data_IF_127038148442
#
_entry.id   IF_127038148442
#
_cell.length_a   1.000
_cell.length_b   1.000
_cell.length_c   1.000
_cell.angle_alpha   90.00
_cell.angle_beta   90.00
_cell.angle_gamma   90.00
#
_symmetry.space_group_name_H-M   'P 1'
#
loop_
_entity.id
_entity.type
_entity.pdbx_description
1 polymer ?
#
# COMPACT_ATOMS: atom_id res chain seq x y z
N UNK A 1 7.92 -8.55 53.32
CA UNK A 1 8.83 -7.93 52.18
C UNK A 1 7.96 -8.42 51.13
N UNK A 2 8.15 -7.86 50.22
CA UNK A 2 6.78 -8.12 48.77
C UNK A 2 8.00 -9.35 47.74
N UNK A 3 7.27 -10.23 47.55
CA UNK A 3 7.81 -10.98 46.04
C UNK A 3 7.59 -9.97 44.78
N UNK A 4 8.41 -9.51 44.07
CA UNK A 4 8.56 -9.04 43.39
C UNK A 4 8.76 -10.08 41.88
N UNK A 5 7.49 -10.54 41.59
CA UNK A 5 7.41 -10.97 40.06
C UNK A 5 7.83 -11.00 39.13
N UNK A 6 8.61 -10.98 38.54
CA UNK A 6 9.51 -10.63 37.60
C UNK A 6 8.67 -11.05 36.22
N UNK A 7 7.71 -10.92 35.68
CA UNK A 7 6.74 -10.67 34.40
C UNK A 7 7.92 -10.22 33.32
N UNK A 8 9.05 -10.91 33.02
CA UNK A 8 9.96 -10.74 31.75
C UNK A 8 9.38 -12.09 30.68
N UNK A 9 9.53 -11.74 29.44
CA UNK A 9 9.11 -13.15 28.69
C UNK A 9 7.80 -13.41 28.36
N UNK A 10 7.59 -12.87 27.24
CA UNK A 10 6.43 -13.37 26.41
C UNK A 10 5.81 -12.42 25.52
N UNK A 11 6.30 -10.97 24.98
CA UNK A 11 6.23 -10.53 23.31
C UNK A 11 6.95 -10.74 22.31
N UNK A 12 7.81 -11.61 22.70
CA UNK A 12 9.01 -11.38 21.62
C UNK A 12 8.54 -11.98 20.07
N UNK A 13 7.24 -12.75 20.07
CA UNK A 13 6.54 -13.27 18.96
C UNK A 13 6.53 -12.28 17.60
N UNK A 14 5.89 -10.89 17.78
CA UNK A 14 5.22 -10.20 16.71
C UNK A 14 6.27 -8.93 16.79
N UNK A 15 7.41 -9.01 17.07
CA UNK A 15 8.47 -8.26 16.63
C UNK A 15 8.75 -7.98 15.60
N UNK A 16 8.80 -9.57 14.47
CA UNK A 16 9.99 -10.20 13.72
C UNK A 16 8.79 -9.71 12.31
N UNK A 17 8.14 -9.33 12.42
CA UNK A 17 7.49 -8.76 10.62
C UNK A 17 6.81 -7.82 10.77
N UNK A 18 7.58 -6.64 11.33
CA UNK A 18 7.74 -5.37 10.52
C UNK A 18 9.20 -5.48 9.57
N UNK A 19 8.91 -5.94 8.68
CA UNK A 19 9.82 -5.86 7.96
C UNK A 19 10.19 -4.42 7.44
N UNK A 20 10.91 -4.21 6.84
CA UNK A 20 11.10 -2.20 7.20
C UNK A 20 10.09 -2.10 6.39
N UNK A 21 9.03 -1.01 6.92
CA UNK A 21 8.20 -0.56 6.50
C UNK A 21 9.19 0.46 5.41
N UNK A 22 9.43 0.57 4.56
CA UNK A 22 10.33 1.12 3.75
C UNK A 22 9.23 1.98 2.99
N UNK A 23 9.36 2.98 4.11
CA UNK A 23 9.02 4.67 3.91
C UNK A 23 10.15 4.98 2.37
N UNK A 24 10.37 4.37 1.54
CA UNK A 24 10.39 5.10 0.39
C UNK A 24 9.30 6.51 0.05
N UNK A 25 10.47 7.79 1.12
CA UNK A 25 9.56 8.71 0.78
C UNK A 25 8.67 8.95 0.13
N UNK A 26 7.15 8.43 0.38
CA UNK A 26 5.44 8.96 0.21
C UNK A 26 6.14 10.33 0.45
N UNK A 27 5.74 11.05 -0.63
CA UNK A 27 5.79 12.78 -0.34
C UNK A 27 5.04 12.96 0.47
N UNK A 28 5.54 13.49 1.68
CA UNK A 28 5.48 13.78 2.92
C UNK A 28 4.29 15.55 2.98
N UNK A 29 2.62 15.30 2.24
CA UNK A 29 2.87 16.41 1.93
C UNK A 29 0.90 15.78 1.55
N UNK A 30 -0.01 16.74 2.14
CA UNK A 30 -1.63 16.62 1.94
C UNK A 30 -1.97 15.86 0.30
N UNK A 31 -1.08 16.74 -0.47
CA UNK A 31 -1.43 16.59 -1.87
C UNK A 31 -1.06 14.76 -2.24
N UNK A 32 -0.33 13.71 -1.73
CA UNK A 32 -0.36 12.43 -2.16
C UNK A 32 -1.33 11.53 -1.49
N UNK A 33 -2.02 12.02 -0.08
CA UNK A 33 -2.92 11.73 0.88
C UNK A 33 -4.05 11.83 -0.17
N UNK A 34 -4.49 12.88 -0.88
CA UNK A 34 -5.64 13.36 -1.37
C UNK A 34 -5.32 12.00 -2.61
N UNK A 35 -5.04 12.22 -3.35
CA UNK A 35 -4.72 11.23 -4.85
C UNK A 35 -4.99 9.94 -4.24
N UNK A 36 -3.84 9.00 -3.73
CA UNK A 36 -4.33 8.11 -2.72
C UNK A 36 -5.57 7.81 -2.65
N UNK A 37 -6.47 8.50 -1.86
CA UNK A 37 -8.00 8.32 -1.28
C UNK A 37 -8.48 8.46 -2.37
N UNK A 38 -8.44 9.87 -3.38
CA UNK A 38 -9.05 9.30 -4.50
C UNK A 38 -9.10 8.05 -5.43
N UNK A 39 -8.33 6.99 -5.89
CA UNK A 39 -7.64 6.61 -6.57
C UNK A 39 -8.16 5.23 -5.86
N UNK A 40 -8.23 4.96 -4.10
CA UNK A 40 -9.10 4.16 -3.56
C UNK A 40 -10.50 4.55 -3.14
N UNK A 41 -10.80 5.61 -3.56
CA UNK A 41 -12.54 5.57 -3.72
C UNK A 41 -12.75 4.86 -5.05
N UNK A 42 -12.52 5.16 -5.95
CA UNK A 42 -12.73 4.33 -7.28
C UNK A 42 -12.50 3.55 -7.19
N UNK A 43 -11.38 2.84 -6.73
CA UNK A 43 -11.29 1.29 -6.81
C UNK A 43 -13.01 0.76 -5.25
N UNK A 44 -12.82 1.34 -4.93
CA UNK A 44 -14.01 0.55 -3.80
C UNK A 44 -15.65 0.86 -4.27
N UNK A 45 -15.35 1.57 -5.88
CA UNK A 45 -16.76 1.81 -6.44
C UNK A 45 -16.83 0.68 -6.88
N UNK A 46 -15.95 0.83 -8.22
CA UNK A 46 -15.45 0.01 -8.89
C UNK A 46 -16.17 -1.85 -8.72
N UNK A 47 -15.22 -2.19 -7.17
CA UNK A 47 -15.41 -3.42 -6.49
C UNK A 47 -16.66 -3.58 -5.54
N UNK A 48 -17.59 -2.87 -5.43
CA UNK A 48 -18.29 -2.70 -4.25
C UNK A 48 -17.84 -2.90 -3.13
N UNK A 49 -16.98 -2.21 -2.62
CA UNK A 49 -16.06 -2.78 -1.43
C UNK A 49 -16.45 -1.38 -0.51
N UNK A 50 -16.05 -2.45 1.06
CA UNK A 50 -16.12 -1.38 2.36
C UNK A 50 -15.31 -1.10 2.96
N UNK A 51 -15.79 -0.84 4.70
CA UNK A 51 -14.54 -0.33 4.84
C UNK A 51 -13.01 -0.70 5.36
N UNK A 52 -13.16 -2.27 5.35
CA UNK A 52 -12.33 -3.32 5.19
C UNK A 52 -11.06 -3.01 4.30
N UNK A 53 -12.05 -3.24 2.82
CA UNK A 53 -11.08 -3.42 1.76
C UNK A 53 -10.53 -1.79 1.37
N UNK A 54 -10.94 -0.44 2.02
CA UNK A 54 -10.22 0.50 1.59
C UNK A 54 -8.90 0.53 2.84
N UNK A 55 -8.99 0.14 4.26
CA UNK A 55 -7.86 0.37 4.81
C UNK A 55 -6.81 -0.37 3.97
N UNK A 56 -7.01 -1.69 3.38
CA UNK A 56 -6.08 -2.40 2.40
C UNK A 56 -5.47 -1.49 1.55
N UNK A 57 -6.30 -0.70 0.80
CA UNK A 57 -5.87 -0.33 0.08
C UNK A 57 -5.11 0.75 0.03
N UNK A 58 -5.75 1.90 0.86
CA UNK A 58 -5.47 3.18 1.65
C UNK A 58 -3.48 2.48 1.88
N UNK A 59 -2.86 1.12 2.14
CA UNK A 59 -1.76 1.02 2.70
C UNK A 59 -0.76 0.19 1.49
N UNK A 60 -1.57 -0.04 0.44
CA UNK A 60 -0.85 -0.75 -0.89
C UNK A 60 -1.06 0.14 -2.13
N UNK A 61 -1.73 1.14 -1.96
CA UNK A 61 -1.77 1.96 -3.17
C UNK A 61 -1.01 2.63 -3.36
N UNK A 62 -0.14 3.33 -4.10
CA UNK A 62 0.70 4.38 -4.35
C UNK A 62 0.34 5.18 -5.71
N UNK A 63 -0.43 6.41 -5.71
CA UNK A 63 -0.94 7.45 -6.45
C UNK A 63 0.67 7.61 -7.63
N UNK A 64 0.74 7.33 -8.66
CA UNK A 64 1.85 7.58 -9.52
C UNK A 64 2.89 8.93 -9.02
N UNK A 65 4.11 8.85 -9.26
CA UNK A 65 4.72 10.06 -9.56
C UNK A 65 4.30 11.31 -10.05
N UNK A 66 3.78 10.61 -11.41
CA UNK A 66 4.12 11.85 -12.69
C UNK A 66 2.37 12.28 -12.44
N UNK A 67 1.69 11.66 -12.02
CA UNK A 67 -0.05 12.09 -11.82
C UNK A 67 0.02 12.73 -10.07
N UNK A 68 0.94 12.88 -9.42
CA UNK A 68 0.79 14.40 -8.27
C UNK A 68 0.46 15.11 -8.90
N UNK A 69 0.43 15.88 -9.98
CA UNK A 69 0.30 16.91 -10.48
C UNK A 69 -0.75 17.14 -11.69
N UNK A 70 -0.60 15.86 -12.31
CA UNK A 70 -1.55 16.25 -13.40
C UNK A 70 -3.18 14.67 -13.29
N UNK A 71 -3.94 15.11 -13.57
CA UNK A 71 -5.54 14.50 -13.32
C UNK A 71 -5.60 12.99 -14.13
N UNK A 72 -4.57 12.61 -14.58
CA UNK A 72 -5.05 12.11 -16.03
C UNK A 72 -5.30 10.51 -16.19
N UNK A 73 -5.00 9.78 -15.37
CA UNK A 73 -4.73 8.37 -15.38
C UNK A 73 -5.47 7.67 -14.40
N UNK A 74 -5.52 6.51 -14.86
CA UNK A 74 -6.46 5.83 -14.03
C UNK A 74 -5.96 4.44 -13.61
N UNK A 75 -4.39 5.36 -12.90
CA UNK A 75 -3.35 4.16 -13.00
C UNK A 75 -2.87 4.52 -11.40
N UNK A 76 -2.11 3.64 -10.68
CA UNK A 76 -2.17 3.54 -9.40
C UNK A 76 -0.65 2.36 -9.72
N UNK A 77 0.44 2.52 -8.71
CA UNK A 77 1.68 1.51 -8.28
C UNK A 77 1.09 0.83 -6.93
N UNK A 78 1.59 -0.50 -7.20
CA UNK A 78 2.07 -1.53 -6.10
C UNK A 78 2.86 -1.90 -6.22
N UNK A 79 3.44 -2.57 -4.52
CA UNK A 79 4.80 -3.49 -4.59
C UNK A 79 3.99 -4.89 -5.61
N UNK A 80 4.97 -5.47 -6.18
CA UNK A 80 4.78 -6.74 -6.82
C UNK A 80 4.19 -7.59 -6.11
N UNK A 81 4.29 -7.90 -5.09
CA UNK A 81 3.78 -8.98 -3.64
C UNK A 81 2.79 -8.52 -3.32
N UNK A 82 1.82 -7.38 -3.40
CA UNK A 82 0.55 -6.86 -3.04
C UNK A 82 -0.61 -7.07 -4.05
N UNK A 83 0.04 -7.42 -5.84
CA UNK A 83 -0.92 -7.53 -6.82
C UNK A 83 -1.64 -8.46 -6.50
N UNK A 84 -1.02 -9.90 -6.09
CA UNK A 84 -2.01 -11.17 -5.58
C UNK A 84 -3.57 -10.44 -4.47
N UNK A 85 -3.25 -9.48 -3.63
CA UNK A 85 -4.20 -9.02 -2.93
C UNK A 85 -5.46 -8.22 -3.88
N UNK A 86 -4.88 -7.55 -4.95
CA UNK A 86 -5.86 -6.94 -5.44
C UNK A 86 -6.30 -7.83 -6.45
N UNK A 87 -6.09 -8.97 -7.22
CA UNK A 87 -7.08 -9.87 -7.59
C UNK A 87 -7.90 -10.84 -6.54
N UNK A 88 -7.28 -11.09 -5.42
CA UNK A 88 -8.30 -11.34 -4.30
C UNK A 88 -9.18 -11.20 -4.63
N UNK A 89 -8.98 -9.53 -4.16
CA UNK A 89 -10.43 -8.74 -3.45
C UNK A 89 -11.29 -8.65 -4.93
N UNK A 90 -11.15 -9.27 -6.27
CA UNK A 90 -11.72 -9.68 -7.31
C UNK A 90 -11.41 -8.31 -8.40
N UNK A 91 -10.63 -7.21 -8.24
CA UNK A 91 -10.50 -5.83 -8.67
C UNK A 91 -9.81 -6.78 -10.80
N UNK A 92 -10.82 -6.14 -11.09
CA UNK A 92 -10.35 -6.36 -12.58
C UNK A 92 -9.15 -5.13 -13.33
N UNK A 93 -7.97 -5.23 -12.86
CA UNK A 93 -7.22 -4.27 -13.46
C UNK A 93 -6.00 -5.30 -14.21
N UNK A 94 -5.44 -4.24 -14.77
CA UNK A 94 -3.82 -5.02 -15.58
C UNK A 94 -3.01 -3.96 -14.93
N UNK A 95 -1.64 -4.70 -14.88
CA UNK A 95 -1.08 -4.66 -14.08
C UNK A 95 0.75 -4.72 -14.98
N UNK A 96 1.83 -4.06 -14.88
CA UNK A 96 2.50 -3.71 -15.98
C UNK A 96 3.92 -3.75 -15.45
N UNK A 97 5.00 -4.31 -15.14
CA UNK A 97 6.10 -4.31 -14.27
C UNK A 97 7.03 -3.02 -14.31
N UNK A 98 7.35 -2.48 -13.39
CA UNK A 98 8.04 -1.32 -13.14
C UNK A 98 9.53 -1.68 -13.36
N UNK A 99 10.46 -0.44 -13.78
CA UNK A 99 11.96 -0.72 -13.90
C UNK A 99 12.56 -0.74 -12.60
N UNK A 100 13.20 -1.62 -12.05
CA UNK A 100 13.59 -1.73 -10.63
C UNK A 100 14.70 -0.42 -10.70
N UNK A 101 15.11 -0.42 -11.26
CA UNK A 101 16.22 0.96 -10.83
C UNK A 101 15.83 2.47 -10.21
N UNK A 102 14.60 2.53 -10.78
CA UNK A 102 13.69 3.62 -10.43
C UNK A 102 12.90 3.43 -8.90
N UNK A 103 13.25 2.25 -8.67
CA UNK A 103 12.29 1.92 -7.02
C UNK A 103 13.33 0.80 -6.12
N UNK A 104 14.57 1.62 -6.10
CA UNK A 104 15.82 1.26 -5.16
C UNK A 104 15.83 -0.09 -5.25
N UNK A 105 15.83 -1.00 -6.73
CA UNK A 105 15.85 -2.31 -6.47
C UNK A 105 14.92 -3.29 -6.10
N UNK A 106 13.55 -2.74 -5.63
CA UNK A 106 12.01 -3.34 -5.72
C UNK A 106 11.68 -3.31 -6.71
N UNK A 107 10.60 -4.13 -6.61
CA UNK A 107 9.80 -4.96 -8.18
C UNK A 107 8.66 -4.06 -7.57
N UNK A 108 8.31 -3.32 -8.33
CA UNK A 108 6.59 -2.63 -8.39
C UNK A 108 6.11 -2.71 -10.06
N UNK A 109 4.90 -2.86 -9.56
CA UNK A 109 3.97 -2.49 -11.04
C UNK A 109 3.42 -1.40 -10.93
N UNK A 110 2.80 -0.92 -12.40
CA UNK A 110 1.71 0.20 -12.52
C UNK A 110 0.74 -1.00 -12.87
N UNK A 111 -0.73 -0.25 -11.95
CA UNK A 111 -2.01 -1.05 -12.53
C UNK A 111 -2.91 0.08 -12.82
N UNK A 112 -3.53 -0.54 -13.66
CA UNK A 112 -4.79 0.29 -14.69
C UNK A 112 -6.23 0.29 -13.97
N UNK A 113 -7.09 0.17 -13.50
CA UNK A 113 -8.28 -0.10 -13.39
C UNK A 113 -9.46 0.78 -14.19
#
# INVERSE_FOLDING_TARGET
MKPIVVAAVLFSIFSAVLSPVIANALPVGNGWGIKRDQVVKELLHKGGFGEREEQILKKIVVPRKEDLFNNQEKKFEVQSRYQRILFALGLRIFCTPLNPKEYSGQKWVSCEY
#
